data_IF_226189630172
#
_entry.id   IF_226189630172
#
_cell.length_a   1.000
_cell.length_b   1.000
_cell.length_c   1.000
_cell.angle_alpha   90.00
_cell.angle_beta   90.00
_cell.angle_gamma   90.00
#
_symmetry.space_group_name_H-M   'P 1'
#
loop_
_entity.id
_entity.type
_entity.pdbx_description
1 polymer ?
#
# COMPACT_ATOMS: atom_id res chain seq x y z
N UNK A 1 17.93 -9.84 -18.99
CA UNK A 1 19.07 -10.16 -18.01
C UNK A 1 20.35 -9.88 -18.11
N UNK A 2 20.47 -9.76 -19.25
CA UNK A 2 22.37 -9.33 -20.16
C UNK A 2 22.89 -7.85 -19.50
N UNK A 3 22.26 -6.59 -18.60
CA UNK A 3 22.38 -5.47 -18.91
C UNK A 3 23.30 -5.02 -17.57
N UNK A 4 23.05 -5.68 -16.53
CA UNK A 4 23.92 -5.73 -15.62
C UNK A 4 25.28 -6.46 -15.42
N UNK A 5 25.64 -7.56 -16.01
CA UNK A 5 26.73 -8.16 -16.56
C UNK A 5 27.65 -7.57 -17.43
N UNK A 6 26.87 -6.58 -18.06
CA UNK A 6 27.60 -5.90 -19.66
C UNK A 6 28.31 -4.71 -18.83
N UNK A 7 27.28 -4.05 -17.94
CA UNK A 7 27.79 -2.85 -17.26
C UNK A 7 28.47 -2.97 -16.04
N UNK A 8 28.99 -4.31 -15.28
CA UNK A 8 29.77 -4.79 -14.88
C UNK A 8 31.27 -5.07 -15.43
N UNK A 9 31.22 -5.60 -16.49
CA UNK A 9 32.40 -5.72 -17.58
C UNK A 9 33.08 -4.37 -17.93
N UNK A 10 32.56 -3.65 -18.41
CA UNK A 10 32.70 -2.02 -18.85
C UNK A 10 33.47 -1.38 -17.30
N UNK A 11 32.55 -1.78 -16.39
CA UNK A 11 32.99 -0.79 -15.18
C UNK A 11 34.92 -1.58 -15.18
N UNK A 12 34.61 -3.07 -14.94
CA UNK A 12 35.72 -3.70 -14.94
C UNK A 12 37.51 -2.70 -16.06
N UNK A 13 36.47 -2.62 -17.23
CA UNK A 13 37.10 -2.40 -17.99
C UNK A 13 38.01 -0.80 -17.66
N UNK A 14 37.10 0.11 -17.40
CA UNK A 14 37.20 1.52 -16.94
C UNK A 14 38.33 1.77 -15.57
N UNK A 15 38.19 0.02 -14.63
CA UNK A 15 38.94 0.30 -13.37
C UNK A 15 38.65 1.50 -12.28
N UNK A 16 37.37 2.38 -12.71
CA UNK A 16 36.93 3.19 -11.91
C UNK A 16 35.79 3.26 -10.66
N UNK A 17 36.04 3.48 -9.49
CA UNK A 17 35.25 3.24 -8.55
C UNK A 17 33.46 3.43 -8.61
N UNK A 18 33.35 5.16 -9.58
CA UNK A 18 32.31 5.82 -9.96
C UNK A 18 31.96 4.69 -10.70
N UNK A 19 31.80 4.25 -12.18
CA UNK A 19 31.67 3.17 -13.01
C UNK A 19 31.11 1.95 -12.09
N UNK A 20 31.27 1.38 -11.25
CA UNK A 20 30.82 0.38 -9.93
C UNK A 20 29.51 1.03 -9.62
N UNK A 21 29.56 1.97 -9.05
CA UNK A 21 28.52 2.65 -8.24
C UNK A 21 26.80 3.11 -9.47
N UNK A 22 27.36 3.59 -10.46
CA UNK A 22 26.45 4.35 -11.56
C UNK A 22 25.77 2.38 -11.74
N UNK A 23 26.61 1.32 -11.73
CA UNK A 23 26.29 -0.35 -12.56
C UNK A 23 25.22 -0.49 -10.96
N UNK A 24 26.01 0.07 -10.37
CA UNK A 24 24.88 -0.46 -8.78
C UNK A 24 23.54 0.43 -8.84
N UNK A 25 23.79 1.36 -9.19
CA UNK A 25 22.31 2.35 -9.14
C UNK A 25 21.52 1.51 -10.05
N UNK A 26 21.94 1.65 -11.50
CA UNK A 26 21.30 1.29 -12.43
C UNK A 26 20.39 -0.64 -12.06
N UNK A 27 21.32 -1.27 -11.46
CA UNK A 27 20.90 -2.27 -10.60
C UNK A 27 19.23 -2.24 -9.97
N UNK A 28 19.47 -1.18 -8.88
CA UNK A 28 18.42 -0.85 -8.21
C UNK A 28 17.26 -0.53 -8.98
N UNK A 29 17.38 -0.13 -10.13
CA UNK A 29 16.43 0.56 -11.41
C UNK A 29 15.58 -0.31 -12.00
N UNK A 30 15.81 -2.00 -12.36
CA UNK A 30 15.56 -2.58 -12.73
C UNK A 30 14.32 -3.46 -12.16
N UNK A 31 13.51 -2.87 -12.13
CA UNK A 31 12.29 -3.63 -11.33
C UNK A 31 11.36 -4.67 -12.73
N UNK A 32 10.56 -5.40 -12.15
CA UNK A 32 10.32 -6.45 -13.45
C UNK A 32 9.04 -5.49 -13.88
N UNK A 33 8.53 -4.79 -14.61
CA UNK A 33 7.34 -3.88 -14.86
C UNK A 33 6.33 -5.04 -15.45
N UNK A 34 6.47 -6.08 -15.98
CA UNK A 34 5.77 -7.74 -16.40
C UNK A 34 5.15 -8.02 -15.01
N UNK A 35 5.75 -8.08 -14.10
CA UNK A 35 5.04 -8.66 -12.67
C UNK A 35 4.39 -7.75 -11.80
N UNK A 36 4.54 -5.84 -12.16
CA UNK A 36 3.91 -5.01 -11.56
C UNK A 36 2.55 -4.82 -12.42
N UNK A 37 2.17 -4.97 -13.23
CA UNK A 37 0.89 -4.73 -14.48
C UNK A 37 0.22 -6.21 -14.35
N UNK A 38 0.93 -7.50 -14.03
CA UNK A 38 -0.17 -8.82 -13.48
C UNK A 38 -0.50 -8.81 -12.11
N UNK A 39 0.41 -7.79 -10.74
CA UNK A 39 -0.54 -7.29 -9.53
C UNK A 39 -1.64 -6.33 -10.10
N UNK A 40 -1.53 -5.48 -10.58
CA UNK A 40 -1.99 -4.57 -11.43
C UNK A 40 -3.49 -4.54 -11.60
N UNK A 41 -3.75 -6.19 -12.73
CA UNK A 41 -4.25 -6.89 -12.97
C UNK A 41 -4.94 -8.00 -11.83
N UNK A 42 -4.54 -8.37 -11.00
CA UNK A 42 -5.08 -9.06 -9.91
C UNK A 42 -5.64 -7.77 -8.66
N UNK A 43 -5.12 -6.66 -8.50
CA UNK A 43 -5.87 -6.06 -7.90
C UNK A 43 -6.94 -5.48 -8.07
N UNK A 44 -7.39 -5.13 -9.59
CA UNK A 44 -8.89 -5.03 -10.12
C UNK A 44 -9.64 -5.90 -10.65
N UNK A 45 -8.67 -7.23 -10.99
CA UNK A 45 -9.79 -8.43 -10.89
C UNK A 45 -9.26 -9.58 -9.82
N UNK A 46 -9.77 -9.72 -8.67
CA UNK A 46 -10.02 -10.53 -7.66
C UNK A 46 -10.17 -12.38 -8.48
N UNK A 47 -10.48 -12.08 -9.33
CA UNK A 47 -11.44 -13.76 -9.49
C UNK A 47 -10.46 -14.75 -10.02
N UNK A 48 -9.35 -14.38 -10.96
CA UNK A 48 -7.98 -15.00 -11.06
C UNK A 48 -7.49 -15.26 -10.33
N UNK A 49 -7.46 -14.62 -9.41
CA UNK A 49 -6.46 -15.42 -8.25
C UNK A 49 -7.09 -15.44 -6.61
N UNK A 50 -8.30 -16.23 -6.66
CA UNK A 50 -9.25 -16.40 -5.76
C UNK A 50 -9.59 -15.34 -4.23
N UNK A 51 -9.38 -14.17 -5.01
CA UNK A 51 -10.09 -13.04 -4.39
C UNK A 51 -11.68 -12.96 -4.37
N UNK A 52 -12.20 -11.95 -3.35
CA UNK A 52 -13.80 -11.85 -3.15
C UNK A 52 -13.78 -10.67 -4.02
N UNK A 53 -15.21 -11.12 -4.65
CA UNK A 53 -16.02 -10.31 -5.52
C UNK A 53 -16.77 -9.29 -4.76
N UNK A 54 -16.56 -8.21 -4.69
CA UNK A 54 -16.86 -7.10 -4.27
C UNK A 54 -18.39 -6.73 -4.35
N UNK A 55 -18.32 -6.67 -5.52
CA UNK A 55 -20.14 -6.46 -6.65
C UNK A 55 -21.01 -7.83 -6.19
N UNK A 56 -20.05 -8.84 -6.47
CA UNK A 56 -21.25 -9.86 -6.22
C UNK A 56 -21.91 -9.86 -4.63
N UNK A 57 -20.63 -9.57 -3.52
CA UNK A 57 -20.80 -9.73 -2.06
C UNK A 57 -21.79 -7.99 -1.92
N UNK A 58 -22.22 -7.48 -2.52
CA UNK A 58 -22.78 -5.73 -2.41
C UNK A 58 -24.26 -6.90 -3.42
N UNK A 59 -24.10 -7.41 -4.45
CA UNK A 59 -25.90 -7.53 -4.51
C UNK A 59 -26.23 -8.85 -3.77
N UNK A 60 -25.33 -9.80 -3.06
CA UNK A 60 -26.22 -10.72 -1.84
C UNK A 60 -26.42 -9.97 -0.89
N UNK A 61 -25.99 -8.60 -0.30
CA UNK A 61 -26.29 -8.10 0.82
C UNK A 61 -27.77 -7.38 0.13
N UNK A 62 -27.72 -6.75 -0.49
CA UNK A 62 -28.73 -5.71 -1.59
C UNK A 62 -30.15 -6.44 -1.40
N UNK A 63 -29.93 -7.95 -1.86
CA UNK A 63 -31.33 -8.99 -2.40
C UNK A 63 -31.17 -9.35 -1.08
N UNK A 64 -30.46 -9.89 0.40
CA UNK A 64 -30.35 -10.30 1.46
C UNK A 64 -31.69 -8.56 2.31
N UNK A 65 -31.30 -8.17 2.22
CA UNK A 65 -32.31 -6.62 2.55
C UNK A 65 -33.27 -7.13 2.15
N UNK A 66 -33.31 -6.68 0.60
CA UNK A 66 -34.78 -6.94 -0.08
C UNK A 66 -35.64 -8.30 0.07
N UNK A 67 -34.97 -9.04 0.06
CA UNK A 67 -35.89 -10.70 0.91
C UNK A 67 -36.44 -10.30 1.78
N UNK A 68 -35.34 -9.69 3.03
CA UNK A 68 -36.18 -9.30 4.44
C UNK A 68 -37.42 -8.36 4.48
N UNK A 69 -36.89 -7.70 4.00
CA UNK A 69 -38.22 -6.82 2.94
C UNK A 69 -39.69 -7.26 3.17
N UNK A 70 -39.45 -8.09 1.69
CA UNK A 70 -40.73 -8.54 0.82
C UNK A 70 -41.37 -9.68 1.84
N UNK A 71 -40.56 -10.52 2.98
CA UNK A 71 -41.11 -11.31 3.57
C UNK A 71 -42.27 -10.69 4.47
N UNK A 72 -42.72 -9.56 4.94
CA UNK A 72 -43.11 -9.00 5.27
C UNK A 72 -43.13 -9.09 7.48
N UNK A 73 -42.20 -9.74 7.55
CA UNK A 73 -42.16 -10.26 8.48
C UNK A 73 -41.08 -9.57 10.00
N UNK A 74 -40.59 -8.44 9.42
CA UNK A 74 -39.21 -8.08 9.96
C UNK A 74 -39.90 -6.37 9.87
N UNK A 75 -40.67 -5.73 10.66
CA UNK A 75 -40.98 -4.42 10.60
C UNK A 75 -40.51 -3.84 11.93
N UNK A 76 -40.58 -2.72 11.81
CA UNK A 76 -40.10 -1.41 13.02
C UNK A 76 -38.72 -1.39 13.46
N UNK A 77 -38.08 -0.29 14.37
CA UNK A 77 -36.88 0.17 14.54
C UNK A 77 -35.85 -0.70 14.22
N UNK A 78 -35.69 -1.75 14.43
CA UNK A 78 -34.49 -3.29 14.39
C UNK A 78 -34.66 -3.34 12.65
N UNK A 79 -35.44 -3.16 11.63
CA UNK A 79 -35.38 -3.47 10.49
C UNK A 79 -34.93 -2.48 9.84
N UNK A 80 -35.35 -1.26 10.45
CA UNK A 80 -34.70 0.35 9.57
C UNK A 80 -33.24 0.20 10.24
N UNK A 81 -32.79 -0.41 11.58
CA UNK A 81 -31.76 -0.52 11.81
C UNK A 81 -30.97 -1.26 10.70
N UNK A 82 -31.52 -2.04 10.52
CA UNK A 82 -30.43 -3.59 10.09
C UNK A 82 -30.14 -3.10 8.47
N UNK A 83 -31.21 -2.14 7.98
CA UNK A 83 -31.06 -1.18 6.50
C UNK A 83 -30.29 -0.30 6.10
N UNK A 84 -30.07 0.05 7.56
CA UNK A 84 -29.28 2.05 7.42
C UNK A 84 -27.85 0.79 7.43
N UNK A 85 -27.52 -0.38 8.52
CA UNK A 85 -26.16 -0.81 8.95
C UNK A 85 -25.67 -1.81 7.67
N UNK A 86 -26.44 -1.66 6.63
CA UNK A 86 -26.15 -2.48 5.24
C UNK A 86 -26.11 -1.70 4.73
N UNK A 87 -26.35 -0.28 4.25
CA UNK A 87 -26.46 1.00 2.96
C UNK A 87 -25.08 1.17 3.65
N UNK A 88 -24.46 1.35 4.84
CA UNK A 88 -23.45 2.12 5.00
C UNK A 88 -22.16 1.03 5.14
N UNK A 89 -22.77 -0.08 4.68
CA UNK A 89 -21.51 -1.23 4.76
C UNK A 89 -21.44 -1.74 3.32
N UNK A 90 -22.32 -0.99 2.40
CA UNK A 90 -22.45 -1.50 0.90
C UNK A 90 -21.61 -0.03 0.79
N UNK A 91 -21.86 0.99 1.28
CA UNK A 91 -20.77 1.88 0.44
C UNK A 91 -19.80 2.13 0.89
N UNK A 92 -19.28 1.52 2.26
CA UNK A 92 -17.96 1.04 2.59
C UNK A 92 -16.99 0.25 1.47
N UNK A 93 -17.83 -0.81 1.17
CA UNK A 93 -17.54 -1.74 0.08
C UNK A 93 -17.34 -1.08 -1.48
N UNK A 94 -17.84 -0.46 -1.65
CA UNK A 94 -17.62 0.79 -2.99
C UNK A 94 -15.98 1.53 -2.86
N UNK A 95 -16.12 1.98 -1.10
CA UNK A 95 -14.59 2.47 -0.83
C UNK A 95 -13.35 1.87 -0.84
N UNK A 96 -13.64 0.68 -0.64
CA UNK A 96 -12.82 -0.66 -1.06
C UNK A 96 -12.54 -0.66 -2.68
N UNK A 97 -13.66 -0.96 -3.30
CA UNK A 97 -13.43 -0.89 -4.35
C UNK A 97 -12.76 0.19 -5.17
N UNK A 98 -12.73 1.20 -5.03
CA UNK A 98 -12.14 2.48 -5.46
C UNK A 98 -10.92 2.79 -5.06
N UNK A 99 -10.73 2.65 -3.53
CA UNK A 99 -9.34 2.13 -2.91
C UNK A 99 -7.72 1.01 -3.82
N UNK A 100 -8.84 -0.22 -4.36
CA UNK A 100 -8.15 -1.30 -4.87
C UNK A 100 -8.03 -0.66 -6.79
N UNK A 101 -8.93 -0.06 -7.23
CA UNK A 101 -8.65 0.66 -8.51
C UNK A 101 -7.37 1.57 -8.29
N UNK A 102 -7.56 2.68 -7.75
CA UNK A 102 -6.49 3.49 -7.32
C UNK A 102 -5.34 2.54 -7.08
N UNK A 103 -5.04 1.56 -6.27
CA UNK A 103 -4.12 1.00 -6.46
C UNK A 103 -3.46 -0.10 -7.38
N UNK A 104 -4.55 -0.39 -8.55
CA UNK A 104 -4.17 -0.98 -9.81
C UNK A 104 -4.01 0.66 -10.32
N UNK A 105 -4.20 1.37 -11.03
CA UNK A 105 -3.77 2.76 -11.61
C UNK A 105 -2.47 2.81 -10.92
N UNK A 106 -2.06 2.86 -9.94
CA UNK A 106 -0.90 3.48 -9.71
C UNK A 106 0.28 2.12 -9.67
N UNK A 107 -0.36 1.33 -9.77
CA UNK A 107 0.81 -0.32 -10.23
C UNK A 107 0.87 -0.27 -11.77
N UNK A 108 0.21 0.62 -12.40
CA UNK A 108 0.41 0.44 -13.63
C UNK A 108 1.30 1.78 -14.11
N UNK A 109 0.57 3.04 -13.48
CA UNK A 109 1.66 4.00 -13.61
C UNK A 109 3.50 3.67 -13.55
N UNK A 110 3.35 3.34 -12.14
CA UNK A 110 4.58 2.91 -11.80
C UNK A 110 5.07 1.43 -12.87
N UNK A 111 4.48 0.84 -13.51
CA UNK A 111 4.74 0.05 -14.64
C UNK A 111 5.56 0.79 -15.58
N UNK A 112 4.91 1.82 -16.28
CA UNK A 112 5.12 2.44 -17.08
C UNK A 112 6.26 3.57 -16.79
N UNK A 113 6.10 4.03 -16.00
CA UNK A 113 7.50 4.80 -15.82
C UNK A 113 8.94 3.81 -15.31
N UNK A 114 8.60 2.60 -15.13
CA UNK A 114 9.53 1.43 -15.20
C UNK A 114 9.98 1.21 -16.46
N UNK A 115 8.95 1.04 -17.38
CA UNK A 115 9.50 1.23 -18.62
C UNK A 115 10.34 2.27 -19.09
N UNK A 116 10.22 3.21 -19.16
CA UNK A 116 11.04 4.40 -19.48
C UNK A 116 12.10 4.55 -18.99
N UNK A 117 12.52 4.08 -17.48
CA UNK A 117 13.85 3.84 -16.47
C UNK A 117 14.40 2.68 -17.30
N UNK A 118 14.01 1.95 -17.66
CA UNK A 118 14.54 0.63 -18.41
C UNK A 118 15.33 0.93 -19.49
N UNK A 119 14.60 1.63 -20.70
CA UNK A 119 15.21 2.51 -21.37
C UNK A 119 16.51 3.50 -21.20
N UNK A 120 16.33 3.96 -20.03
CA UNK A 120 17.31 5.00 -19.35
C UNK A 120 18.39 4.26 -19.08
N UNK A 121 17.94 3.31 -18.16
CA UNK A 121 19.19 2.29 -17.48
C UNK A 121 20.10 1.80 -18.92
N UNK A 122 19.29 0.82 -20.01
CA UNK A 122 19.72 0.79 -21.23
C UNK A 122 21.07 1.56 -22.02
N UNK A 123 20.09 2.70 -22.11
CA UNK A 123 20.72 3.72 -22.61
C UNK A 123 22.42 3.84 -21.72
N UNK A 124 22.21 4.17 -20.07
CA UNK A 124 23.03 4.40 -19.35
C UNK A 124 24.45 3.26 -19.87
N UNK A 125 24.27 1.86 -19.40
CA UNK A 125 24.98 0.94 -19.86
C UNK A 125 25.52 0.71 -20.76
N UNK A 126 24.68 1.22 -22.15
CA UNK A 126 25.09 1.47 -23.53
C UNK A 126 26.86 2.30 -23.39
N UNK A 127 26.37 3.32 -23.28
CA UNK A 127 26.82 4.87 -22.94
C UNK A 127 28.53 4.20 -22.01
N UNK A 128 28.44 3.73 -20.92
CA UNK A 128 29.21 3.36 -20.25
C UNK A 128 30.01 2.15 -20.70
N UNK A 129 29.44 1.25 -21.89
CA UNK A 129 29.90 -0.03 -22.43
C UNK A 129 31.04 0.80 -23.84
N UNK A 130 30.32 1.95 -24.49
CA UNK A 130 31.34 2.00 -25.28
C UNK A 130 32.52 3.36 -25.07
N UNK A 131 32.08 3.82 -23.61
CA UNK A 131 33.29 4.68 -22.98
C UNK A 131 34.69 3.89 -22.62
N UNK A 132 34.16 2.25 -22.49
CA UNK A 132 35.18 1.40 -21.75
C UNK A 132 35.60 0.71 -22.96
N UNK A 133 34.95 0.45 -24.21
CA UNK A 133 36.02 0.13 -25.55
C UNK A 133 36.82 0.80 -26.07
N UNK A 134 36.06 2.43 -26.65
CA UNK A 134 37.00 3.78 -26.44
C UNK A 134 38.06 3.79 -25.51
N UNK A 135 37.88 3.22 -24.55
CA UNK A 135 38.97 3.70 -23.37
C UNK A 135 40.55 2.41 -23.98
N UNK A 136 39.95 1.24 -24.21
CA UNK A 136 40.77 -0.02 -24.97
C UNK A 136 41.76 0.59 -26.11
N UNK A 137 40.73 0.97 -27.13
CA UNK A 137 41.46 1.46 -28.03
C UNK A 137 42.40 2.86 -27.69
N UNK A 138 42.23 3.37 -27.20
CA UNK A 138 42.99 4.29 -26.98
C UNK A 138 43.98 4.60 -26.22
N UNK A 139 43.68 3.36 -25.15
CA UNK A 139 45.35 2.88 -24.29
C UNK A 139 46.32 2.31 -25.13
N UNK A 140 46.20 2.06 -26.51
CA UNK A 140 47.48 1.70 -27.27
C UNK A 140 48.05 3.20 -27.81
N UNK A 141 47.47 4.10 -27.59
CA UNK A 141 47.99 5.74 -27.56
C UNK A 141 48.56 6.17 -26.77
N UNK A 142 49.72 6.07 -26.34
CA UNK A 142 50.39 6.62 -24.76
C UNK A 142 49.95 8.54 -24.80
N UNK A 143 50.38 9.65 -25.62
CA UNK A 143 50.27 10.67 -25.76
C UNK A 143 48.40 11.23 -25.18
N UNK A 144 47.62 10.30 -25.59
CA UNK A 144 46.04 10.34 -25.53
C UNK A 144 45.44 10.09 -23.93
N UNK A 145 46.26 9.30 -23.77
CA UNK A 145 45.88 8.63 -22.18
C UNK A 145 45.50 9.65 -21.24
N UNK A 146 46.43 10.95 -20.79
CA UNK A 146 45.97 11.93 -19.90
C UNK A 146 44.46 12.80 -20.24
N UNK A 147 44.31 13.04 -21.21
CA UNK A 147 43.05 13.47 -21.93
C UNK A 147 41.98 12.93 -22.04
N UNK A 148 42.20 11.29 -21.59
CA UNK A 148 40.72 10.60 -22.17
C UNK A 148 40.79 10.24 -20.22
N UNK A 149 41.76 10.45 -19.46
CA UNK A 149 40.87 10.08 -18.12
C UNK A 149 40.05 11.15 -17.24
N UNK A 150 40.84 12.20 -18.03
CA UNK A 150 39.92 13.45 -17.49
C UNK A 150 38.35 13.65 -18.19
N UNK A 151 38.22 12.98 -19.59
CA UNK A 151 37.03 12.80 -20.16
C UNK A 151 36.17 11.80 -19.98
N UNK A 152 36.65 10.94 -19.41
CA UNK A 152 35.89 9.64 -18.67
C UNK A 152 35.34 10.14 -17.15
N UNK A 153 36.42 10.59 -16.47
CA UNK A 153 35.79 11.59 -14.84
C UNK A 153 34.83 12.14 -15.26
N UNK A 154 34.93 13.26 -16.53
CA UNK A 154 33.53 14.14 -16.60
C UNK A 154 32.71 13.98 -16.88
N UNK A 155 32.76 12.68 -17.82
CA UNK A 155 31.52 11.78 -18.50
C UNK A 155 30.73 10.60 -17.33
N UNK A 156 31.48 10.37 -16.58
CA UNK A 156 31.00 9.56 -15.24
C UNK A 156 30.20 10.24 -14.52
N UNK A 157 30.75 11.25 -14.12
CA UNK A 157 30.29 12.21 -13.02
C UNK A 157 28.77 13.21 -13.73
N UNK A 158 29.12 12.71 -14.94
CA UNK A 158 27.82 13.53 -15.69
C UNK A 158 26.53 12.53 -15.48
N UNK A 159 26.95 11.31 -15.94
CA UNK A 159 26.52 9.88 -15.91
C UNK A 159 26.46 9.72 -14.25
N UNK A 160 26.61 10.30 -13.15
CA UNK A 160 26.21 9.83 -12.03
C UNK A 160 25.24 10.91 -11.22
N UNK A 161 25.67 12.22 -11.95
CA UNK A 161 24.46 13.16 -11.69
C UNK A 161 22.78 13.25 -12.50
N UNK A 162 23.26 12.43 -13.89
CA UNK A 162 21.80 12.11 -14.30
C UNK A 162 20.92 11.19 -13.68
N UNK A 163 21.99 10.32 -13.01
CA UNK A 163 21.52 9.01 -11.85
C UNK A 163 20.95 9.29 -11.21
N UNK A 164 21.51 10.16 -10.34
CA UNK A 164 20.82 10.79 -9.30
C UNK A 164 19.71 11.62 -9.13
N UNK A 165 19.77 12.52 -10.04
CA UNK A 165 18.19 13.03 -10.43
C UNK A 165 17.14 12.18 -10.59
N UNK A 166 17.19 11.14 -10.95
CA UNK A 166 16.35 10.42 -11.76
C UNK A 166 15.69 9.60 -10.15
N UNK A 167 17.09 8.94 -9.65
CA UNK A 167 16.30 8.47 -8.60
C UNK A 167 16.13 8.94 -7.63
N UNK A 168 16.16 10.81 -7.28
CA UNK A 168 16.06 11.75 -6.45
C UNK A 168 14.44 11.30 -6.50
N UNK A 169 13.71 11.84 -8.45
CA UNK A 169 12.37 12.01 -8.91
C UNK A 169 11.43 10.58 -8.20
N UNK A 170 12.56 9.05 -8.31
CA UNK A 170 11.38 8.03 -7.40
C UNK A 170 11.83 7.93 -6.19
N UNK A 171 12.81 8.83 -5.40
CA UNK A 171 12.37 8.46 -3.96
C UNK A 171 11.47 8.97 -3.17
N UNK A 172 11.39 10.49 -4.35
CA UNK A 172 10.18 11.42 -3.70
C UNK A 172 8.96 11.49 -4.29
N UNK A 173 8.90 10.54 -5.00
CA UNK A 173 7.58 9.73 -5.38
C UNK A 173 7.26 8.48 -4.50
N UNK A 174 8.42 7.64 -3.99
CA UNK A 174 8.30 6.57 -3.07
C UNK A 174 7.80 7.29 -1.63
N UNK A 175 8.31 8.44 -1.25
CA UNK A 175 8.24 9.21 -0.18
C UNK A 175 6.66 9.85 0.02
N UNK A 176 6.22 10.14 -1.16
CA UNK A 176 4.93 10.43 -0.90
C UNK A 176 3.97 9.65 -1.12
N UNK A 177 3.99 8.29 -1.75
CA UNK A 177 3.13 7.47 -1.55
C UNK A 177 3.35 6.75 0.30
N UNK A 178 4.75 6.64 1.04
CA UNK A 178 4.89 6.40 2.17
C UNK A 178 3.84 7.63 2.80
N UNK A 179 3.77 8.85 2.85
CA UNK A 179 3.51 9.86 3.29
C UNK A 179 1.64 9.32 3.39
N UNK A 180 0.94 9.03 2.21
CA UNK A 180 -0.31 8.73 1.83
C UNK A 180 -0.73 7.72 2.79
N UNK A 181 0.24 6.46 2.66
CA UNK A 181 0.56 5.34 3.81
C UNK A 181 0.33 5.42 5.02
N UNK A 182 0.56 6.53 6.06
CA UNK A 182 1.05 6.44 6.77
C UNK A 182 -0.20 7.60 7.23
N UNK A 183 -0.90 8.38 6.14
CA UNK A 183 -2.17 8.98 6.92
C UNK A 183 -3.31 8.28 6.79
N UNK A 184 -2.98 7.73 5.65
CA UNK A 184 -3.90 6.24 6.13
C UNK A 184 -4.50 5.59 7.14
N UNK A 185 -2.78 5.26 7.27
CA UNK A 185 -3.04 4.30 8.88
C UNK A 185 -3.31 5.37 9.54
N UNK A 186 -3.03 6.57 10.04
CA UNK A 186 -3.21 7.30 10.98
C UNK A 186 -4.70 7.31 11.03
N UNK A 187 -5.22 7.77 9.99
CA UNK A 187 -6.61 7.66 9.91
C UNK A 187 -7.60 6.32 10.48
N UNK A 188 -6.77 5.20 9.95
CA UNK A 188 -7.81 3.96 10.72
C UNK A 188 -7.61 3.84 11.78
N UNK A 189 -6.32 4.41 12.37
CA UNK A 189 -6.21 4.56 14.21
C UNK A 189 -7.41 5.60 14.63
N UNK A 190 -7.71 6.62 13.47
CA UNK A 190 -8.55 7.85 14.60
C UNK A 190 -10.26 6.63 14.01
N UNK A 191 -10.26 6.05 12.96
CA UNK A 191 -11.58 5.38 12.89
C UNK A 191 -11.92 4.17 13.91
N UNK A 192 -10.68 3.37 14.26
CA UNK A 192 -10.63 2.80 15.74
C UNK A 192 -11.04 3.87 16.68
N UNK A 193 -10.86 5.13 17.14
CA UNK A 193 -11.02 5.30 17.91
C UNK A 193 -12.67 6.12 17.72
N UNK A 194 -12.83 6.48 16.32
CA UNK A 194 -14.47 6.73 16.76
C UNK A 194 -15.22 5.44 16.97
N UNK A 195 -14.54 4.24 16.57
CA UNK A 195 -15.42 2.77 16.82
C UNK A 195 -14.76 2.77 18.41
N UNK A 196 -14.51 3.42 19.28
CA UNK A 196 -13.98 3.07 20.73
C UNK A 196 -15.26 3.71 21.42
N UNK A 197 -15.96 2.76 21.79
CA UNK A 197 -17.44 2.81 22.39
C UNK A 197 -17.84 1.87 21.65
N UNK A 198 -17.81 1.29 20.70
CA UNK A 198 -17.86 -0.51 20.45
C UNK A 198 -16.83 -1.02 21.33
N UNK A 199 -17.02 -0.97 22.17
CA UNK A 199 -15.93 -2.03 22.72
C UNK A 199 -16.30 -3.59 22.12
N UNK A 200 -15.00 -4.08 21.54
CA UNK A 200 -14.93 -5.40 21.22
C UNK A 200 -16.03 -6.47 22.46
N UNK A 201 -17.27 -6.45 22.15
CA UNK A 201 -17.96 -7.72 23.25
C UNK A 201 -16.48 -7.93 23.96
N UNK A 202 -16.52 -7.75 25.22
CA UNK A 202 -15.39 -8.59 26.19
C UNK A 202 -15.73 -10.06 25.64
N UNK A 203 -15.07 -11.04 26.17
CA UNK A 203 -14.93 -12.39 25.62
C UNK A 203 -15.21 -12.98 27.26
N UNK A 204 -16.20 -12.22 28.12
CA UNK A 204 -17.07 -12.54 28.74
C UNK A 204 -17.77 -13.68 27.42
N UNK A 205 -18.18 -15.33 27.76
CA UNK A 205 -19.05 -16.51 27.31
C UNK A 205 -20.21 -15.50 27.45
N UNK A 206 -21.03 -15.53 26.24
CA UNK A 206 -22.50 -14.81 26.30
C UNK A 206 -23.30 -15.39 27.55
N UNK A 207 -23.25 -14.46 28.54
CA UNK A 207 -24.14 -15.70 29.82
C UNK A 207 -25.52 -14.81 29.23
N UNK A 208 -26.06 -15.52 28.32
CA UNK A 208 -27.52 -15.36 27.76
C UNK A 208 -28.74 -15.90 29.26
N UNK A 209 -27.86 -15.69 30.46
CA UNK A 209 -29.37 -16.09 31.69
C UNK A 209 -29.64 -14.32 32.11
N UNK A 210 -28.81 -13.45 31.72
CA UNK A 210 -29.22 -12.07 32.10
C UNK A 210 -30.45 -11.53 30.93
N UNK A 211 -30.46 -12.22 29.56
CA UNK A 211 -31.74 -11.87 28.72
C UNK A 211 -32.56 -13.28 28.24
N UNK A 212 -33.16 -13.61 29.39
CA UNK A 212 -33.84 -14.57 29.63
C UNK A 212 -35.37 -13.85 28.87
N UNK A 213 -35.52 -14.07 27.78
CA UNK A 213 -36.40 -13.29 27.19
C UNK A 213 -37.78 -14.08 27.55
N UNK A 214 -38.85 -13.26 28.50
CA UNK A 214 -39.79 -14.13 29.36
C UNK A 214 -40.59 -13.74 28.21
N UNK A 215 -41.25 -14.96 27.65
CA UNK A 215 -42.83 -14.78 27.24
C UNK A 215 -43.95 -14.58 27.83
N UNK A 216 -44.50 -13.04 27.72
CA UNK A 216 -45.91 -12.69 28.66
C UNK A 216 -47.38 -13.24 27.94
N UNK A 217 -48.13 -14.11 28.33
CA UNK A 217 -49.14 -14.27 27.17
C UNK A 217 -50.26 -13.21 26.56
N UNK A 218 -50.18 -12.38 27.17
CA UNK A 218 -50.78 -11.26 27.12
C UNK A 218 -50.17 -9.95 26.73
N UNK A 219 -48.78 -9.83 26.54
CA UNK A 219 -48.36 -8.73 25.92
C UNK A 219 -47.42 -8.92 24.79
N UNK A 220 -46.92 -10.58 24.60
CA UNK A 220 -45.74 -11.11 23.91
C UNK A 220 -44.40 -10.64 24.45
N UNK A 221 -43.27 -10.67 23.93
CA UNK A 221 -41.86 -10.42 24.33
C UNK A 221 -41.70 -9.32 25.30
N UNK A 222 -41.58 -9.67 26.47
CA UNK A 222 -40.53 -8.50 27.09
C UNK A 222 -39.83 -8.38 27.88
N UNK A 223 -38.83 -7.58 27.87
CA UNK A 223 -37.88 -6.87 28.16
C UNK A 223 -38.17 -6.10 29.48
N UNK A 224 -37.82 -6.97 30.37
CA UNK A 224 -37.81 -6.07 31.62
C UNK A 224 -36.20 -5.81 32.05
N UNK A 225 -36.01 -4.91 31.86
CA UNK A 225 -34.07 -4.32 32.65
C UNK A 225 -34.12 -4.46 33.97
N UNK A 226 -33.47 -5.50 34.18
CA UNK A 226 -33.03 -5.69 36.03
C UNK A 226 -31.69 -5.09 36.14
N UNK A 227 -32.43 -3.25 36.66
CA UNK A 227 -31.31 -2.13 36.49
C UNK A 227 -30.56 -2.28 37.86
N UNK A 228 -29.93 -3.14 38.42
CA UNK A 228 -29.44 -3.56 39.58
C UNK A 228 -28.08 -3.86 39.08
N UNK A 229 -27.45 -4.49 38.03
CA UNK A 229 -26.44 -4.77 37.73
C UNK A 229 -25.35 -3.90 36.80
N UNK A 230 -26.50 -2.33 36.91
CA UNK A 230 -25.48 -1.43 36.09
C UNK A 230 -24.76 -0.60 37.15
N UNK A 231 -24.70 -1.25 38.67
CA UNK A 231 -23.95 -0.42 39.52
C UNK A 231 -22.31 -0.57 38.82
N UNK A 232 -21.73 -0.17 37.70
CA UNK A 232 -20.08 0.20 37.14
C UNK A 232 -19.87 0.86 38.67
N UNK A 233 -18.49 0.09 39.36
CA UNK A 233 -17.47 0.03 40.24
C UNK A 233 -16.97 1.48 39.09
N UNK A 234 -16.61 2.29 39.55
CA UNK A 234 -15.84 3.78 39.44
C UNK A 234 -14.28 2.98 39.80
N UNK A 235 -13.45 2.90 38.92
CA UNK A 235 -11.87 3.02 39.15
C UNK A 235 -10.95 3.89 39.68
N UNK A 236 -10.98 4.19 40.89
CA UNK A 236 -9.80 4.21 41.77
C UNK A 236 -9.02 4.90 40.99
N UNK A 237 -8.53 6.76 40.88
CA UNK A 237 -7.49 6.66 39.79
C UNK A 237 -6.19 6.73 40.42
N UNK A 238 -5.21 6.81 38.87
CA UNK A 238 -3.63 6.84 39.45
C UNK A 238 -3.21 7.74 38.23
N UNK A 239 -2.58 8.51 38.34
CA UNK A 239 -2.43 10.45 37.68
C UNK A 239 -1.02 9.68 37.14
N UNK A 240 -0.83 9.62 36.10
CA UNK A 240 0.32 9.30 35.59
C UNK A 240 0.69 10.60 34.17
N UNK A 241 0.28 12.22 34.72
CA UNK A 241 0.95 13.14 33.50
C UNK A 241 1.80 13.66 34.20
N UNK A 242 3.03 14.23 34.10
CA UNK A 242 3.91 15.05 33.91
C UNK A 242 5.49 14.34 33.76
N UNK A 243 6.06 15.40 32.69
CA UNK A 243 7.87 15.35 33.03
C UNK A 243 8.25 14.26 31.15
N UNK A 244 7.65 15.15 30.21
CA UNK A 244 8.73 14.56 29.33
C UNK A 244 8.29 15.64 28.33
N UNK A 245 9.02 17.09 28.61
CA UNK A 245 9.46 18.67 28.18
C UNK A 245 10.70 19.20 28.74
N UNK A 246 11.69 19.03 28.46
CA UNK A 246 12.87 19.24 28.27
C UNK A 246 14.35 18.87 28.49
N UNK A 247 14.29 18.17 27.24
CA UNK A 247 16.15 18.38 26.62
C UNK A 247 16.00 18.70 25.39
#
# INVERSE_FOLDING_TARGET
MALIPAGTAAAAVLRHPSAYAIVASVGLLISNPGDMAKAAGEWRDPKGSGGVDIDTLKQQLVELKEKAKKEGKWEGDAATLFTGNVDDFVAQLDNVKRFREGTADTLDQTAALYHGTFQFATLVIGALSTAAVTSLVLMAYPPLRAGLILAIDRFLNALDAALKAVLRKKLMAVGAVGVVLMLVNGLQQDQARLFYGMKAMPEQKADFTQVSLQYDKNTGLTTKPDTSALQVQQPKGGGIMSSILGI
#
